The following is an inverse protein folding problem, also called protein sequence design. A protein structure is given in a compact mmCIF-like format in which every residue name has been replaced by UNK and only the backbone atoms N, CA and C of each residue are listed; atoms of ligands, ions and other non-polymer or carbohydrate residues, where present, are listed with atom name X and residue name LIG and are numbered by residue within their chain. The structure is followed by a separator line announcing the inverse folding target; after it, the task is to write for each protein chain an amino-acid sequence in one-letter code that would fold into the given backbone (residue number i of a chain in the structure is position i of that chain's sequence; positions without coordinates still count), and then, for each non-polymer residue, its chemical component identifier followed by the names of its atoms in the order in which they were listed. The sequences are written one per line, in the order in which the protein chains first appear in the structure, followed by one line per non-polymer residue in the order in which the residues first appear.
data_IF_139897579475
#
_entry.id   IF_139897579475
#
_cell.length_a   1.000
_cell.length_b   1.000
_cell.length_c   1.000
_cell.angle_alpha   90.00
_cell.angle_beta   90.00
_cell.angle_gamma   90.00
#
_symmetry.space_group_name_H-M   'P 1'
#
loop_
_entity.id
_entity.type
_entity.pdbx_description
1 polymer ?
#
# COMPACT_ATOMS: atom_id res chain seq x y z
N UNK A 1 -19.73 13.06 4.22
CA UNK A 1 -18.40 11.92 4.00
C UNK A 1 -17.39 13.16 4.57
N UNK A 2 -16.39 12.82 5.85
CA UNK A 2 -15.68 13.72 6.24
C UNK A 2 -15.15 14.12 5.21
N UNK A 3 -14.77 15.56 4.79
CA UNK A 3 -13.82 16.11 4.01
C UNK A 3 -12.43 15.81 4.34
N UNK A 4 -11.81 14.87 3.44
CA UNK A 4 -9.90 14.90 3.84
C UNK A 4 -9.42 15.64 3.90
N UNK A 5 -8.63 16.83 4.39
CA UNK A 5 -8.22 17.90 3.83
C UNK A 5 -6.85 17.18 3.45
N UNK A 6 -6.62 17.90 1.68
CA UNK A 6 -5.25 17.58 0.89
C UNK A 6 -4.57 18.37 1.67
N UNK A 7 -3.24 18.03 1.85
CA UNK A 7 -1.90 18.51 2.09
C UNK A 7 -1.23 19.08 0.96
N UNK A 8 -0.86 20.42 0.15
CA UNK A 8 0.05 20.65 -0.42
C UNK A 8 1.38 19.97 0.08
N UNK A 9 1.81 19.31 -0.93
CA UNK A 9 2.98 18.90 -0.41
C UNK A 9 3.81 19.61 -1.92
N UNK A 10 4.95 20.25 -1.34
CA UNK A 10 6.35 20.52 -2.59
C UNK A 10 7.11 19.92 -2.12
N UNK A 11 7.23 18.58 -2.89
CA UNK A 11 9.17 18.33 -2.79
C UNK A 11 10.35 18.93 -3.36
N UNK A 12 11.61 19.43 -3.09
CA UNK A 12 12.60 19.87 -3.55
C UNK A 12 13.36 19.07 -3.78
N UNK A 13 14.49 19.25 -4.88
CA UNK A 13 15.19 18.46 -5.03
C UNK A 13 15.21 17.42 -6.63
N UNK A 14 16.38 17.23 -7.09
CA UNK A 14 16.42 16.54 -8.51
C UNK A 14 15.96 14.92 -8.41
N UNK A 15 15.84 14.83 -6.99
CA UNK A 15 15.89 13.07 -6.94
C UNK A 15 14.29 12.85 -7.41
N UNK A 16 14.21 11.40 -7.72
CA UNK A 16 12.84 11.09 -8.02
C UNK A 16 12.33 9.92 -6.77
N UNK A 17 11.08 8.80 -6.90
CA UNK A 17 10.38 8.48 -6.10
C UNK A 17 9.47 7.30 -5.74
N UNK A 18 9.18 6.89 -5.29
CA UNK A 18 7.54 6.32 -5.06
C UNK A 18 6.85 7.01 -4.29
N UNK A 19 5.58 7.34 -4.19
CA UNK A 19 4.50 7.67 -3.09
C UNK A 19 3.65 6.57 -2.80
N UNK A 20 3.30 6.09 -1.50
CA UNK A 20 3.40 4.79 -1.27
C UNK A 20 2.05 5.05 -0.55
N UNK A 21 0.49 4.92 -1.01
CA UNK A 21 -0.55 4.74 -0.41
C UNK A 21 -1.00 3.53 0.24
N UNK A 22 -0.81 3.18 1.12
CA UNK A 22 -1.47 2.03 2.13
C UNK A 22 -2.54 1.81 3.18
N UNK A 23 -3.38 2.93 2.86
CA UNK A 23 -4.62 3.04 3.68
C UNK A 23 -6.06 3.28 2.66
N UNK A 24 -6.95 1.67 2.79
CA UNK A 24 -7.70 2.00 1.61
C UNK A 24 -9.03 3.27 1.55
N UNK A 25 -9.15 3.88 2.99
CA UNK A 25 -9.84 4.47 3.09
C UNK A 25 -9.41 5.64 2.38
N UNK A 26 -8.30 6.19 2.15
CA UNK A 26 -7.65 7.45 1.50
C UNK A 26 -7.02 7.38 0.15
N UNK A 27 -7.20 6.15 -0.23
CA UNK A 27 -7.32 6.18 -1.46
C UNK A 27 -7.85 6.36 -2.49
N UNK A 28 -6.92 7.88 -3.68
CA UNK A 28 -7.69 8.64 -4.27
C UNK A 28 -8.83 8.37 -5.11
N UNK A 29 -9.77 8.47 -5.80
CA UNK A 29 -10.81 7.88 -6.43
C UNK A 29 -10.28 8.19 -8.02
N UNK A 30 -9.47 8.89 -7.94
CA UNK A 30 -8.67 9.21 -9.57
C UNK A 30 -7.25 9.15 -9.30
N UNK A 31 -6.49 7.87 -9.87
CA UNK A 31 -4.90 7.89 -10.38
C UNK A 31 -4.48 9.55 -10.70
N UNK A 32 -4.89 10.08 -11.75
CA UNK A 32 -5.06 11.13 -12.10
C UNK A 32 -4.35 12.31 -10.91
N UNK A 33 -5.09 12.23 -9.95
CA UNK A 33 -4.80 13.15 -8.56
C UNK A 33 -3.59 12.55 -7.71
N UNK A 34 -2.83 11.76 -7.97
CA UNK A 34 -1.98 11.22 -7.25
C UNK A 34 -0.58 11.90 -6.77
N UNK A 35 -0.32 12.96 -7.60
CA UNK A 35 0.46 13.95 -7.80
C UNK A 35 1.08 13.94 -9.28
N UNK A 36 1.37 14.60 -9.70
CA UNK A 36 1.90 15.61 -10.93
C UNK A 36 3.25 15.88 -11.06
N UNK A 37 3.74 14.95 -9.89
CA UNK A 37 5.19 15.89 -9.32
C UNK A 37 6.13 15.16 -10.45
N UNK A 38 7.03 15.62 -11.36
CA UNK A 38 7.99 14.75 -12.13
C UNK A 38 9.43 14.41 -11.30
N UNK A 39 8.99 12.92 -12.06
CA UNK A 39 10.53 12.02 -10.89
C UNK A 39 9.64 11.17 -10.10
N UNK A 40 8.58 11.14 -9.46
CA UNK A 40 7.79 10.24 -8.70
C UNK A 40 6.55 9.61 -9.58
N UNK A 41 6.73 8.13 -8.71
CA UNK A 41 5.88 7.27 -9.40
C UNK A 41 5.04 6.96 -8.26
N UNK A 42 3.28 5.96 -8.13
CA UNK A 42 3.06 5.86 -7.06
C UNK A 42 2.72 4.26 -7.03
N UNK A 43 2.79 3.74 -5.92
CA UNK A 43 2.93 2.49 -5.13
C UNK A 43 1.43 2.36 -4.47
N UNK A 44 0.88 1.65 -4.58
CA UNK A 44 -0.45 0.97 -3.60
C UNK A 44 -0.19 0.04 -2.91
N UNK A 45 -0.64 -0.29 -1.79
CA UNK A 45 -0.90 -1.57 -0.78
C UNK A 45 -1.95 -1.34 0.58
N UNK A 46 -1.90 -2.14 1.23
CA UNK A 46 -2.73 -2.07 2.25
C UNK A 46 -1.42 -2.69 3.81
N UNK A 47 -1.37 -1.74 4.76
CA UNK A 47 -0.81 -1.53 5.68
C UNK A 47 -0.79 -2.66 6.69
N UNK A 48 0.00 -3.61 7.41
CA UNK A 48 0.11 -4.47 7.98
C UNK A 48 -1.25 -4.43 9.13
N UNK A 49 -1.22 -2.98 9.79
CA UNK A 49 -2.44 -2.24 10.99
C UNK A 49 -4.28 -2.41 10.15
N UNK A 50 -3.95 -2.16 9.21
CA UNK A 50 -5.31 -3.10 8.66
C UNK A 50 -5.80 -3.97 8.40
N UNK A 51 -4.51 -5.18 8.99
CA UNK A 51 -5.08 -6.63 8.55
C UNK A 51 -6.95 -7.00 9.24
N UNK A 52 -7.00 -6.46 10.27
CA UNK A 52 -8.53 -6.24 11.07
C UNK A 52 -9.68 -5.81 10.66
N UNK A 53 -9.34 -5.07 9.70
CA UNK A 53 -10.54 -4.21 8.96
C UNK A 53 -10.64 -3.62 7.49
N UNK A 54 -9.88 -4.72 6.79
CA UNK A 54 -9.48 -4.56 5.19
C UNK A 54 -11.36 -4.95 4.71
N UNK A 55 -11.85 -5.09 3.97
CA UNK A 55 -12.53 -5.63 3.36
C UNK A 55 -12.53 -6.14 1.98
N UNK A 56 -13.57 -7.12 1.60
CA UNK A 56 -13.38 -7.25 0.01
C UNK A 56 -13.51 -5.77 -0.93
N UNK A 57 -14.07 -5.21 -1.14
CA UNK A 57 -14.12 -3.95 -1.61
C UNK A 57 -12.70 -3.10 -1.87
N UNK A 58 -11.77 -3.48 -0.83
CA UNK A 58 -10.60 -2.18 -0.42
C UNK A 58 -9.61 -2.76 -1.26
N UNK A 59 -9.63 -4.49 -1.08
CA UNK A 59 -8.73 -5.31 -2.45
C UNK A 59 -9.24 -5.33 -3.89
N UNK A 60 -10.27 -5.25 -4.00
CA UNK A 60 -10.56 -4.95 -5.38
C UNK A 60 -10.34 -3.23 -5.95
N UNK A 61 -10.92 -2.34 -5.07
CA UNK A 61 -10.20 -0.60 -5.31
C UNK A 61 -8.66 -1.14 -5.19
N UNK A 62 -7.82 -1.82 -4.97
CA UNK A 62 -6.53 -2.12 -4.61
C UNK A 62 -6.07 -2.73 -6.61
N UNK A 63 -6.70 -3.89 -6.78
CA UNK A 63 -6.35 -4.46 -7.85
C UNK A 63 -6.49 -3.63 -8.98
N UNK A 64 -7.97 -2.52 -9.16
CA UNK A 64 -8.33 -1.47 -10.21
C UNK A 64 -7.15 -0.52 -10.11
N UNK A 65 -6.50 -0.02 -9.18
CA UNK A 65 -5.20 1.07 -8.89
C UNK A 65 -4.13 0.30 -9.49
N UNK A 66 -3.41 -1.07 -9.06
CA UNK A 66 -2.78 -1.65 -9.68
C UNK A 66 -2.57 -1.89 -11.23
N UNK A 67 -4.06 -1.89 -11.92
CA UNK A 67 -3.76 -1.82 -12.98
C UNK A 67 -3.55 -0.46 -13.90
N UNK A 68 -3.31 0.76 -13.79
CA UNK A 68 -2.97 2.15 -13.56
C UNK A 68 -1.27 1.97 -14.42
N UNK A 69 -1.17 2.46 -15.39
CA UNK A 69 0.42 2.20 -15.46
C UNK A 69 1.46 3.33 -14.86
N UNK A 70 0.76 4.03 -13.78
CA UNK A 70 1.13 5.45 -13.27
C UNK A 70 1.57 4.84 -11.78
N UNK A 71 1.16 3.27 -11.44
CA UNK A 71 1.65 2.77 -10.10
C UNK A 71 2.51 1.82 -10.87
N UNK A 72 3.75 1.93 -10.50
CA UNK A 72 5.12 1.03 -10.20
C UNK A 72 5.55 0.24 -9.57
N UNK A 73 4.60 0.21 -8.11
CA UNK A 73 4.81 -1.30 -7.57
C UNK A 73 3.21 -1.17 -6.69
N UNK A 74 3.60 -2.64 -6.38
CA UNK A 74 2.66 -2.81 -4.98
C UNK A 74 3.05 -2.70 -3.89
N UNK A 75 2.65 -1.67 -2.97
CA UNK A 75 3.21 -1.82 -1.51
C UNK A 75 2.77 -0.18 -0.75
N UNK A 76 2.95 0.07 0.79
CA UNK A 76 3.29 -1.10 1.41
C UNK A 76 2.33 -1.99 2.06
N UNK A 77 2.85 -3.14 1.71
CA UNK A 77 1.65 -4.66 2.28
C UNK A 77 3.38 -5.14 3.35
N UNK A 78 2.95 -6.03 4.41
CA UNK A 78 3.88 -6.84 5.11
C UNK A 78 3.21 -6.84 6.78
N UNK A 79 4.27 -7.12 7.38
CA UNK A 79 4.49 -7.41 9.05
C UNK A 79 4.55 -6.49 9.88
N UNK A 80 4.48 -6.06 10.85
CA UNK A 80 4.62 -5.44 11.86
C UNK A 80 3.82 -5.81 12.88
N UNK A 81 5.15 -6.69 14.31
CA UNK A 81 4.83 -7.53 14.99
C UNK A 81 5.01 -6.65 16.68
N UNK A 82 4.27 -4.87 16.42
CA UNK A 82 4.39 -3.76 17.44
C UNK A 82 2.76 -3.29 17.33
N UNK A 83 2.10 -3.33 16.29
CA UNK A 83 1.13 -3.07 15.95
C UNK A 83 -0.34 -3.81 16.76
N UNK A 84 -0.20 -4.69 17.48
CA UNK A 84 -1.37 -5.27 17.76
C UNK A 84 -2.38 -6.52 17.19
N UNK A 85 -1.98 -6.12 15.80
CA UNK A 85 -2.82 -6.76 15.14
C UNK A 85 -2.40 -8.54 14.78
N UNK A 86 -3.09 -9.01 15.04
CA UNK A 86 -3.09 -10.48 14.67
C UNK A 86 -2.29 -11.20 13.36
N UNK A 87 -1.14 -11.83 13.83
CA UNK A 87 -0.25 -11.96 13.10
C UNK A 87 -0.56 -12.90 11.24
N UNK A 88 -1.62 -13.95 12.06
CA UNK A 88 -2.33 -15.06 11.00
C UNK A 88 -3.19 -14.22 9.44
N UNK A 89 -3.29 -12.75 10.32
CA UNK A 89 -4.25 -11.94 9.71
C UNK A 89 -3.66 -10.65 8.82
N UNK A 90 -2.13 -10.98 8.99
CA UNK A 90 -1.46 -9.92 8.23
C UNK A 90 -0.96 -10.77 7.35
N UNK A 91 -0.55 -12.16 7.46
CA UNK A 91 0.20 -12.97 6.39
C UNK A 91 -0.97 -13.28 5.09
N UNK A 92 -2.77 -13.15 5.72
CA UNK A 92 -3.65 -13.25 5.12
C UNK A 92 -3.72 -12.77 3.95
N UNK A 93 -3.61 -11.18 4.87
CA UNK A 93 -3.71 -9.98 4.09
C UNK A 93 -2.71 -9.66 2.85
N UNK A 94 -1.25 -10.11 2.85
CA UNK A 94 -0.19 -10.13 2.49
C UNK A 94 -0.55 -10.76 1.10
N UNK A 95 -0.92 -12.07 1.20
CA UNK A 95 -1.56 -13.23 -0.21
C UNK A 95 -2.56 -13.13 -0.43
N UNK A 96 -3.34 -12.04 0.09
CA UNK A 96 -4.27 -11.43 -0.63
C UNK A 96 -3.81 -9.81 -1.86
N UNK A 97 -2.95 -9.09 -0.96
CA UNK A 97 -2.44 -8.04 -1.68
C UNK A 97 -1.89 -8.61 -2.78
N UNK A 98 -1.02 -9.84 -2.87
CA UNK A 98 -0.13 -10.39 -3.79
C UNK A 98 -0.76 -10.87 -5.08
N UNK A 99 -1.86 -11.35 -4.34
CA UNK A 99 -2.86 -11.96 -5.56
C UNK A 99 -3.96 -11.17 -6.44
N UNK A 100 -3.67 -9.27 -6.12
CA UNK A 100 -3.86 -8.11 -7.14
C UNK A 100 -2.63 -7.72 -8.00
N UNK A 101 -1.87 -7.76 -7.55
CA UNK A 101 0.07 -7.46 -8.15
C UNK A 101 -0.15 -7.96 -9.68
N UNK A 102 0.53 -8.12 -10.84
CA UNK A 102 1.17 -8.24 -11.58
C UNK A 102 2.82 -8.85 -11.31
N UNK A 103 3.09 -10.46 -11.46
CA UNK A 103 4.45 -10.42 -10.96
C UNK A 103 5.61 -9.40 -11.27
N UNK A 104 5.08 -8.52 -12.42
CA UNK A 104 6.32 -7.70 -12.75
C UNK A 104 6.37 -6.81 -12.37
N UNK A 105 4.73 -6.08 -10.86
CA UNK A 105 5.40 -5.51 -10.01
C UNK A 105 6.06 -5.56 -8.98
N UNK A 106 6.99 -4.39 -8.55
CA UNK A 106 7.95 -5.05 -7.39
C UNK A 106 6.95 -4.89 -5.99
N UNK A 107 7.30 -5.21 -5.34
CA UNK A 107 6.76 -5.05 -3.82
C UNK A 107 7.73 -4.23 -2.86
N UNK A 108 6.81 -3.22 -2.47
CA UNK A 108 7.55 -2.48 -1.09
C UNK A 108 6.95 -3.16 -0.18
N UNK A 109 7.61 -3.92 0.92
CA UNK A 109 7.82 -4.43 2.19
C UNK A 109 7.43 -3.47 3.20
N UNK A 110 6.60 -3.33 4.28
CA UNK A 110 6.57 -2.92 5.58
C UNK A 110 7.43 -4.03 6.33
N UNK A 111 8.10 -4.00 7.64
CA UNK A 111 8.49 -5.09 7.99
C UNK A 111 8.93 -4.05 9.48
N UNK A 112 8.38 -4.89 10.62
CA UNK A 112 8.50 -4.05 11.64
C UNK A 112 9.11 -5.32 13.20
N UNK A 113 10.02 -5.42 13.29
CA UNK A 113 9.86 -6.69 14.32
C UNK A 113 10.42 -7.97 14.33
N UNK A 114 11.39 -8.49 14.83
CA UNK A 114 11.87 -10.11 14.41
C UNK A 114 10.98 -10.77 13.51
N UNK A 115 11.18 -11.38 12.22
CA UNK A 115 10.72 -12.40 12.10
C UNK A 115 11.78 -13.49 11.32
N UNK A 116 10.68 -14.73 11.55
CA UNK A 116 11.68 -16.12 11.75
C UNK A 116 10.23 -17.00 11.66
N UNK A 117 10.47 -18.19 11.26
CA UNK A 117 9.15 -19.11 11.38
C UNK A 117 10.25 -19.74 13.03
N UNK A 118 9.53 -19.48 14.42
CA UNK A 118 9.64 -20.50 15.16
C UNK A 118 9.29 -21.74 14.64
N UNK A 119 9.27 -23.05 13.65
CA UNK A 119 8.76 -24.31 13.70
C UNK A 119 8.86 -25.01 15.17
N UNK A 120 7.79 -24.89 15.55
CA UNK A 120 7.55 -26.17 17.08
C UNK A 120 7.38 -27.69 16.36
#
# INVERSE_FOLDING_TARGET
MPHHQSYPVTLRGGGGGRVVFCWPQFYPDNISRVMDVPGFEAAFGIHPSQAARVMSRDLEKLGMLLLSPKVSALGEIGLDGQNGVDMGKQEALIRQCLAKADSSKPVILHIRGRWGRMSS
#
